data_IF_677622048662
#
_entry.id   IF_677622048662
#
_cell.length_a   1.000
_cell.length_b   1.000
_cell.length_c   1.000
_cell.angle_alpha   90.00
_cell.angle_beta   90.00
_cell.angle_gamma   90.00
#
_symmetry.space_group_name_H-M   'P 1'
#
loop_
_entity.id
_entity.type
_entity.pdbx_description
1 polymer ?
#
# COMPACT_ATOMS: atom_id res chain seq x y z
N UNK A 1 14.84 6.08 -13.11
CA UNK A 1 14.86 4.79 -14.35
C UNK A 1 13.20 5.06 -15.11
N UNK A 2 13.30 4.69 -16.15
CA UNK A 2 12.32 4.63 -16.90
C UNK A 2 10.87 4.05 -16.49
N UNK A 3 9.74 4.60 -16.08
CA UNK A 3 8.83 3.45 -15.66
C UNK A 3 7.32 4.04 -16.21
N UNK A 4 6.42 2.66 -16.66
CA UNK A 4 5.51 3.04 -17.54
C UNK A 4 4.21 3.19 -16.45
N UNK A 5 3.07 3.50 -17.03
CA UNK A 5 1.80 3.83 -16.01
C UNK A 5 1.15 2.42 -16.10
N UNK A 6 0.68 1.86 -14.88
CA UNK A 6 0.22 0.42 -14.76
C UNK A 6 -1.58 0.68 -15.55
N UNK A 7 -2.07 2.03 -15.98
CA UNK A 7 -3.31 1.93 -16.07
C UNK A 7 -3.63 2.38 -17.20
N UNK A 8 -2.63 3.02 -18.04
CA UNK A 8 -2.65 3.49 -19.80
C UNK A 8 -0.96 3.59 -20.40
N UNK A 9 -0.32 2.63 -19.89
CA UNK A 9 0.89 2.71 -20.20
C UNK A 9 1.97 4.18 -20.55
N UNK A 10 1.23 5.16 -20.46
CA UNK A 10 2.48 6.51 -20.91
C UNK A 10 3.72 6.07 -19.60
N UNK A 11 4.45 6.95 -19.97
CA UNK A 11 5.96 6.83 -19.43
C UNK A 11 5.57 8.10 -18.47
N UNK A 12 5.83 7.75 -17.16
CA UNK A 12 5.97 8.57 -15.76
C UNK A 12 6.68 9.42 -15.85
N UNK A 13 6.33 10.51 -15.57
CA UNK A 13 7.47 11.51 -15.33
C UNK A 13 7.73 12.26 -13.90
N UNK A 14 9.05 12.88 -14.01
CA UNK A 14 9.12 12.75 -11.91
C UNK A 14 8.87 14.20 -12.07
N UNK A 15 7.56 14.18 -10.92
CA UNK A 15 7.38 16.06 -10.56
C UNK A 15 8.02 15.64 -8.83
N UNK A 16 8.40 17.19 -8.17
CA UNK A 16 8.51 17.67 -7.25
C UNK A 16 7.43 18.03 -6.35
N UNK A 17 6.70 17.21 -5.34
CA UNK A 17 5.76 17.39 -4.73
C UNK A 17 6.30 18.45 -3.29
N UNK A 18 6.19 19.32 -2.96
CA UNK A 18 6.06 20.08 -1.56
C UNK A 18 5.43 19.73 -0.68
N UNK A 19 6.26 19.41 0.28
CA UNK A 19 5.61 19.50 1.67
C UNK A 19 6.46 20.30 2.89
N UNK A 20 5.89 21.48 2.77
CA UNK A 20 7.01 22.26 3.84
C UNK A 20 7.96 23.01 3.52
N UNK A 21 8.71 22.34 3.92
CA UNK A 21 10.01 23.00 3.40
C UNK A 21 10.76 21.68 2.67
N UNK A 22 10.38 20.52 2.44
CA UNK A 22 11.33 19.28 1.86
C UNK A 22 10.17 19.39 0.42
N UNK A 23 10.79 18.75 -0.38
CA UNK A 23 10.42 18.48 -2.02
C UNK A 23 10.84 16.84 -1.98
N UNK A 24 9.39 15.93 -1.80
CA UNK A 24 8.88 14.45 -2.42
C UNK A 24 9.50 14.78 -3.84
N UNK A 25 10.04 13.95 -4.34
CA UNK A 25 10.29 13.24 -5.63
C UNK A 25 8.74 12.70 -6.26
N UNK A 26 8.35 12.28 -7.12
CA UNK A 26 6.83 11.69 -6.73
C UNK A 26 6.65 11.06 -8.71
N UNK A 27 6.15 9.82 -9.30
CA UNK A 27 6.40 9.87 -10.99
C UNK A 27 4.60 9.95 -10.97
N UNK A 28 4.52 10.90 -11.78
CA UNK A 28 3.55 11.19 -12.49
C UNK A 28 2.99 10.61 -13.71
N UNK A 29 1.45 10.34 -13.79
CA UNK A 29 1.36 10.04 -15.36
C UNK A 29 0.21 10.80 -15.74
N UNK A 30 0.48 12.11 -17.41
CA UNK A 30 0.02 12.92 -17.55
C UNK A 30 -1.06 12.33 -18.33
N UNK A 31 -1.42 11.18 -18.43
CA UNK A 31 -2.71 10.55 -19.52
C UNK A 31 -3.63 10.19 -18.39
N UNK A 32 -3.61 9.99 -17.43
CA UNK A 32 -4.70 9.18 -16.47
C UNK A 32 -4.61 10.36 -15.27
N UNK A 33 -3.58 10.62 -14.78
CA UNK A 33 -3.18 11.39 -13.26
C UNK A 33 -3.13 10.89 -12.14
N UNK A 34 -2.85 9.11 -12.58
CA UNK A 34 -2.18 8.43 -11.16
C UNK A 34 -0.40 8.80 -10.89
N UNK A 35 -0.33 8.39 -9.41
CA UNK A 35 0.71 8.83 -9.14
C UNK A 35 1.46 7.49 -8.78
N UNK A 36 2.65 7.07 -8.77
CA UNK A 36 3.49 6.15 -8.43
C UNK A 36 4.68 7.27 -7.59
N UNK A 37 4.22 6.43 -5.80
CA UNK A 37 5.62 6.64 -4.89
C UNK A 37 6.20 5.53 -4.60
N UNK A 38 7.63 5.79 -4.74
CA UNK A 38 8.71 4.79 -3.97
C UNK A 38 8.26 4.56 -2.74
N UNK A 39 9.46 3.29 -2.14
CA UNK A 39 9.26 3.40 -0.56
C UNK A 39 9.53 4.59 -0.15
N UNK A 40 9.30 4.70 1.33
CA UNK A 40 8.42 5.89 2.00
C UNK A 40 8.12 7.37 1.37
N UNK A 41 8.24 7.19 0.41
CA UNK A 41 7.30 8.43 -0.43
C UNK A 41 5.86 8.68 0.25
N UNK A 42 5.65 7.78 0.67
CA UNK A 42 3.86 8.16 0.96
C UNK A 42 4.16 9.37 2.70
N UNK A 43 4.97 8.28 3.54
CA UNK A 43 5.54 8.54 5.02
C UNK A 43 5.52 10.01 4.48
N UNK A 44 6.74 10.28 3.75
CA UNK A 44 7.67 11.65 3.43
C UNK A 44 6.18 12.85 3.24
N UNK A 45 4.86 12.23 2.33
CA UNK A 45 3.96 13.17 2.15
C UNK A 45 2.82 13.45 2.78
N UNK A 46 2.63 12.34 3.97
CA UNK A 46 1.50 12.75 4.76
C UNK A 46 1.77 12.44 6.24
N UNK A 47 3.36 12.56 6.52
CA UNK A 47 3.92 12.17 8.04
C UNK A 47 2.86 11.09 8.67
N UNK A 48 1.92 10.31 7.86
CA UNK A 48 0.92 9.35 8.70
C UNK A 48 1.63 8.38 8.84
N UNK A 49 2.47 7.30 10.05
CA UNK A 49 3.12 6.62 10.14
C UNK A 49 2.01 5.32 10.25
N UNK A 50 0.63 5.46 11.03
CA UNK A 50 -0.08 4.40 10.70
C UNK A 50 -0.49 3.69 9.09
N UNK A 51 -0.52 4.96 8.27
CA UNK A 51 -0.63 4.52 7.04
C UNK A 51 0.49 4.05 6.16
N UNK A 52 1.53 4.43 6.21
CA UNK A 52 2.79 3.75 5.97
C UNK A 52 2.84 2.28 6.37
N UNK A 53 2.71 2.20 7.18
CA UNK A 53 2.58 0.69 8.27
C UNK A 53 1.18 -0.06 7.31
N UNK A 54 0.43 0.25 6.86
CA UNK A 54 -0.13 0.08 5.82
C UNK A 54 0.76 -0.67 4.26
N UNK A 55 1.60 -0.03 3.83
CA UNK A 55 2.70 -0.66 2.80
C UNK A 55 3.52 -1.14 3.21
N UNK A 56 3.85 -2.15 4.58
CA UNK A 56 5.11 -2.64 4.68
C UNK A 56 4.52 -3.84 5.19
N UNK A 57 2.89 -4.46 5.57
CA UNK A 57 2.39 -5.65 6.21
C UNK A 57 2.38 -6.68 5.12
N UNK A 58 2.27 -7.90 4.84
CA UNK A 58 2.38 -9.02 4.10
C UNK A 58 0.86 -9.18 4.03
N UNK A 59 -0.25 -8.39 2.94
CA UNK A 59 -1.49 -8.65 2.82
C UNK A 59 -2.12 -9.40 1.84
N UNK A 60 -1.61 -10.41 1.66
CA UNK A 60 -1.66 -11.59 0.73
C UNK A 60 -3.19 -12.62 0.61
N UNK A 61 -3.73 -11.79 1.23
CA UNK A 61 -5.22 -13.31 1.67
C UNK A 61 -6.09 -13.26 0.22
N UNK A 62 -6.45 -11.73 0.37
CA UNK A 62 -7.74 -11.60 -1.10
C UNK A 62 -7.34 -10.19 -1.68
N UNK A 63 -6.40 -9.95 -2.22
CA UNK A 63 -6.56 -8.66 -3.22
C UNK A 63 -7.01 -8.77 -4.77
N UNK A 64 -7.72 -7.78 -5.01
CA UNK A 64 -8.14 -7.62 -6.64
C UNK A 64 -7.59 -6.40 -7.29
N UNK A 65 -6.49 -6.43 -6.96
CA UNK A 65 -5.68 -5.62 -7.33
C UNK A 65 -5.02 -6.42 -8.95
N UNK A 66 -5.28 -5.38 -10.34
CA UNK A 66 -4.97 -5.99 -11.24
C UNK A 66 -3.28 -5.21 -11.85
N UNK A 67 -2.81 -4.39 -10.90
CA UNK A 67 -1.84 -3.43 -11.37
C UNK A 67 -0.17 -4.16 -11.40
N UNK A 68 0.32 -3.83 -12.37
CA UNK A 68 1.66 -4.14 -11.94
C UNK A 68 2.80 -3.27 -11.74
N UNK A 69 3.12 -3.18 -10.62
CA UNK A 69 4.41 -2.69 -10.12
C UNK A 69 5.51 -1.81 -10.77
N UNK A 70 4.96 -0.02 -11.27
CA UNK A 70 5.79 0.65 -12.30
C UNK A 70 7.52 0.52 -11.83
N UNK A 71 7.63 -0.01 -10.32
CA UNK A 71 9.34 -0.32 -9.89
C UNK A 71 10.02 -1.19 -10.29
N UNK A 72 8.94 -2.16 -9.76
CA UNK A 72 9.68 -3.70 -10.37
C UNK A 72 9.15 -4.96 -11.05
N UNK A 73 7.93 -4.18 -11.62
CA UNK A 73 6.70 -5.38 -12.10
C UNK A 73 6.43 -5.96 -11.34
N UNK A 74 6.07 -6.21 -9.94
CA UNK A 74 5.67 -7.50 -9.34
C UNK A 74 4.39 -7.29 -9.72
N UNK A 75 3.45 -7.57 -8.97
CA UNK A 75 1.48 -7.45 -9.14
C UNK A 75 1.57 -6.80 -7.91
N UNK A 76 0.68 -5.95 -7.69
CA UNK A 76 0.45 -5.00 -6.25
C UNK A 76 -1.25 -5.30 -5.51
N UNK A 77 -0.83 -4.96 -4.75
CA UNK A 77 -1.87 -5.43 -3.92
C UNK A 77 -2.75 -4.21 -3.12
N UNK A 78 -4.00 -4.60 -3.29
CA UNK A 78 -5.17 -3.56 -3.01
C UNK A 78 -5.58 -3.11 -1.48
N UNK A 79 -5.01 -2.23 -0.82
CA UNK A 79 -5.47 -1.79 0.42
C UNK A 79 -5.97 -0.46 0.39
N UNK A 80 -7.07 -0.51 1.54
CA UNK A 80 -8.27 0.60 2.14
C UNK A 80 -7.35 1.29 3.46
N UNK A 81 -7.35 2.83 3.35
CA UNK A 81 -7.29 3.42 4.69
C UNK A 81 -8.55 4.21 4.54
N UNK A 82 -9.40 4.75 5.63
CA UNK A 82 -10.04 5.28 5.54
C UNK A 82 -11.42 5.29 4.76
N UNK A 83 -12.00 4.51 3.95
CA UNK A 83 -12.52 4.29 3.07
C UNK A 83 -11.73 4.20 1.34
N UNK A 84 -10.45 5.03 1.38
CA UNK A 84 -9.46 5.32 0.39
C UNK A 84 -8.87 3.79 -0.09
N UNK A 85 -9.14 3.43 -1.34
CA UNK A 85 -8.52 2.56 -1.88
C UNK A 85 -7.20 2.41 -2.60
N UNK A 86 -5.61 2.37 -2.45
CA UNK A 86 -4.55 2.08 -3.02
C UNK A 86 -3.68 1.07 -3.21
N UNK A 87 -3.05 0.73 -4.16
CA UNK A 87 -2.24 0.27 -4.34
C UNK A 87 -0.78 -0.05 -3.90
N UNK A 88 -0.44 -1.53 -3.31
CA UNK A 88 1.03 -1.76 -2.79
C UNK A 88 1.82 -2.60 -3.15
N UNK A 89 2.97 -2.52 -3.88
CA UNK A 89 3.80 -3.65 -4.23
C UNK A 89 4.72 -4.35 -2.88
N UNK A 90 3.84 -5.40 -2.58
CA UNK A 90 4.72 -5.98 -1.80
C UNK A 90 6.07 -6.50 -2.01
N UNK A 91 6.77 -5.94 -3.11
CA UNK A 91 7.92 -6.65 -3.60
C UNK A 91 9.24 -5.50 -3.28
N UNK A 92 8.72 -4.25 -3.36
CA UNK A 92 9.70 -2.72 -3.56
C UNK A 92 9.05 -1.75 -2.58
N UNK A 93 7.36 -2.08 -2.09
CA UNK A 93 7.08 -1.46 -0.99
C UNK A 93 6.37 -0.10 -1.46
N UNK A 94 6.80 -0.24 -3.35
CA UNK A 94 6.13 1.41 -3.92
C UNK A 94 4.50 1.31 -3.52
N UNK A 95 4.12 2.46 -3.91
CA UNK A 95 2.33 2.73 -3.57
C UNK A 95 2.01 3.00 -4.96
N UNK A 96 0.75 2.86 -5.54
CA UNK A 96 0.07 3.34 -6.50
C UNK A 96 -0.60 4.08 -6.46
N UNK A 97 -0.93 5.45 -6.73
CA UNK A 97 -2.35 5.96 -6.58
C UNK A 97 -3.32 6.77 -7.92
N UNK A 98 -4.49 6.20 -7.62
CA UNK A 98 -5.15 6.88 -8.65
C UNK A 98 -5.39 8.56 -8.23
N UNK A 99 -6.17 9.36 -9.50
CA UNK A 99 -6.12 10.81 -9.31
C UNK A 99 -7.20 11.11 -7.93
N UNK A 100 -6.64 11.77 -7.37
CA UNK A 100 -6.76 12.39 -5.97
C UNK A 100 -6.76 11.64 -4.52
N UNK A 101 -6.46 10.45 -4.54
CA UNK A 101 -6.19 9.86 -3.45
C UNK A 101 -5.02 10.08 -2.88
N UNK A 102 -4.39 10.76 -3.19
CA UNK A 102 -3.45 11.41 -2.76
C UNK A 102 -3.40 12.21 -1.50
N UNK A 103 -4.38 13.02 -1.65
CA UNK A 103 -5.24 14.48 -1.48
C UNK A 103 -6.27 13.18 -0.34
N UNK A 104 -6.88 12.80 -0.74
CA UNK A 104 -7.78 11.79 0.04
C UNK A 104 -6.94 11.13 1.50
N UNK A 105 -5.95 10.72 1.08
CA UNK A 105 -5.06 10.32 2.54
C UNK A 105 -4.19 11.17 3.12
N UNK A 106 -3.86 12.52 2.33
CA UNK A 106 -3.47 13.59 3.24
C UNK A 106 -4.34 13.92 4.10
N UNK A 107 -5.59 13.94 3.57
CA UNK A 107 -6.72 14.58 4.71
C UNK A 107 -7.36 13.59 6.26
N UNK A 108 -6.65 11.92 6.05
CA UNK A 108 -6.79 11.06 7.04
C UNK A 108 -6.33 11.14 8.36
N UNK A 109 -6.83 11.17 9.07
CA UNK A 109 -6.33 11.42 10.55
C UNK A 109 -5.79 10.34 11.23
N UNK A 110 -4.45 10.35 11.61
CA UNK A 110 -3.83 8.82 12.01
C UNK A 110 -4.50 8.01 13.25
N UNK A 111 -5.34 8.68 14.04
CA UNK A 111 -6.02 8.40 14.91
C UNK A 111 -7.38 7.02 14.32
N UNK A 112 -7.94 7.27 13.33
CA UNK A 112 -9.20 6.34 12.75
C UNK A 112 -8.36 5.28 12.57
N UNK A 113 -6.63 5.26 11.71
CA UNK A 113 -6.13 4.09 11.06
C UNK A 113 -5.45 2.54 12.48
N UNK A 114 -5.64 3.28 13.69
CA UNK A 114 -4.41 2.82 14.66
C UNK A 114 -6.03 1.75 15.46
N UNK A 115 -7.26 1.73 15.05
CA UNK A 115 -8.05 0.45 15.24
C UNK A 115 -8.14 -0.29 13.65
N UNK A 116 -7.79 -1.58 14.08
CA UNK A 116 -8.71 -2.08 12.82
C UNK A 116 -9.65 -2.44 12.70
N UNK A 117 -10.62 -2.20 11.40
CA UNK A 117 -11.68 -2.33 11.38
C UNK A 117 -12.41 -3.45 11.84
N UNK A 118 -13.73 -3.39 12.18
CA UNK A 118 -14.25 -4.99 12.77
C UNK A 118 -14.58 -6.27 12.00
N UNK A 119 -14.77 -5.49 10.35
CA UNK A 119 -14.29 -6.14 9.32
C UNK A 119 -12.85 -7.08 9.28
N UNK A 120 -12.19 -6.34 9.04
CA UNK A 120 -10.42 -7.05 9.23
C UNK A 120 -9.80 -7.75 10.38
N UNK A 121 -10.84 -7.20 11.11
CA UNK A 121 -10.32 -8.29 12.46
C UNK A 121 -11.44 -9.38 12.49
N UNK A 122 -12.47 -9.58 11.69
CA UNK A 122 -13.10 -10.80 11.59
C UNK A 122 -12.46 -11.51 10.59
N UNK A 123 -12.18 -11.03 9.52
CA UNK A 123 -11.57 -11.48 8.75
C UNK A 123 -10.07 -12.29 9.63
N UNK A 124 -8.86 -12.05 10.07
CA UNK A 124 -8.30 -11.54 10.76
C UNK A 124 -8.58 -13.52 11.30
N UNK A 125 -9.67 -13.11 12.26
CA UNK A 125 -10.35 -14.31 13.14
C UNK A 125 -10.79 -15.51 12.69
N UNK A 126 -11.11 -15.47 11.75
CA UNK A 126 -11.65 -16.43 10.90
C UNK A 126 -10.61 -17.36 10.22
N UNK A 127 -9.48 -16.66 9.28
CA UNK A 127 -8.24 -17.06 8.76
C UNK A 127 -7.57 -17.89 9.90
N UNK A 128 -7.40 -17.23 11.10
CA UNK A 128 -6.94 -17.71 12.22
C UNK A 128 -7.26 -19.13 12.94
N UNK A 129 -8.46 -19.33 12.42
CA UNK A 129 -9.93 -20.82 12.87
C UNK A 129 -9.70 -21.52 11.91
N UNK A 130 -9.36 -21.29 10.51
CA UNK A 130 -9.02 -21.90 9.54
C UNK A 130 -7.58 -22.85 9.40
N UNK A 131 -6.53 -22.14 10.42
CA UNK A 131 -5.27 -22.36 10.56
C UNK A 131 -5.74 -23.82 11.45
N UNK A 132 -4.82 -25.01 10.92
CA UNK A 132 -4.89 -26.17 11.72
C UNK A 132 -3.88 -25.59 12.98
N UNK A 133 -4.00 -25.81 14.16
CA UNK A 133 -3.19 -24.86 15.20
C UNK A 133 -1.57 -26.25 15.49
N UNK A 134 -1.55 -26.28 14.24
CA UNK A 134 0.14 -27.34 14.60
C UNK A 134 1.37 -26.69 14.09
N UNK A 135 1.23 -25.61 15.18
CA UNK A 135 2.61 -24.81 15.79
C UNK A 135 4.01 -26.25 15.69
N UNK A 136 5.02 -24.80 14.97
CA UNK A 136 6.42 -25.18 15.01
C UNK A 136 6.85 -25.88 16.07
N UNK A 137 6.62 -26.00 16.95
CA UNK A 137 6.70 -27.12 18.16
C UNK A 137 6.26 -28.55 18.58
N UNK A 138 5.54 -28.71 17.57
CA UNK A 138 4.36 -29.81 18.07
C UNK A 138 5.54 -31.23 17.96
N UNK A 139 6.57 -31.59 17.47
CA UNK A 139 7.28 -32.60 17.25
C UNK A 139 8.28 -32.30 18.77
N UNK A 140 8.35 -31.40 19.97
CA UNK A 140 9.13 -31.07 20.79
C UNK A 140 8.26 -32.33 22.55
N UNK A 141 7.27 -32.65 22.11
CA UNK A 141 6.27 -33.03 23.35
C UNK A 141 5.66 -34.54 23.29
N UNK A 142 6.17 -35.18 22.33
CA UNK A 142 5.83 -36.88 21.82
C UNK A 142 6.67 -37.42 22.63
N UNK A 143 6.13 -37.95 24.15
CA UNK A 143 7.03 -38.98 24.28
C UNK A 143 6.88 -40.58 24.15
#
# INVERSE_FOLDING_TARGET
>A
MKRDCPRCWQKLVVEKQKRGLWNVSVDLCSGCGGIFLDNGELLRLTGNRPLHHLTTKHLGIDSDSQLLCPGCGGIMDAEHAAGVEFDVCLSCSGVWLDPGELEALQAVDPAELKELPPEKLAELYDAGQAVPGGGLLAWLFRK
#
